data_IF_819023579938
#
_entry.id   IF_819023579938
#
_cell.length_a   1.000
_cell.length_b   1.000
_cell.length_c   1.000
_cell.angle_alpha   90.00
_cell.angle_beta   90.00
_cell.angle_gamma   90.00
#
_symmetry.space_group_name_H-M   'P 1'
#
loop_
_entity.id
_entity.type
_entity.pdbx_description
1 polymer ?
#
# COMPACT_ATOMS: atom_id res chain seq x y z
N UNK A 1 -42.89 -9.27 67.10
CA UNK A 1 -41.96 -10.06 66.47
C UNK A 1 -42.49 -11.30 65.87
N UNK A 2 -43.11 -10.94 64.53
CA UNK A 2 -43.89 -11.97 64.42
C UNK A 2 -43.40 -12.28 62.97
N UNK A 3 -42.54 -13.83 62.35
CA UNK A 3 -41.62 -14.13 61.22
C UNK A 3 -42.34 -14.26 60.48
N UNK A 4 -41.79 -13.57 58.75
CA UNK A 4 -42.78 -13.20 58.20
C UNK A 4 -41.63 -14.11 56.90
N UNK A 5 -41.39 -15.72 56.86
CA UNK A 5 -40.33 -16.23 56.06
C UNK A 5 -40.41 -17.63 55.97
N UNK A 6 -42.56 -18.00 55.65
CA UNK A 6 -42.62 -19.12 55.17
C UNK A 6 -43.50 -19.55 54.14
N UNK A 7 -43.79 -18.55 53.52
CA UNK A 7 -44.92 -18.35 52.67
C UNK A 7 -44.94 -17.85 51.53
N UNK A 8 -43.09 -17.27 51.29
CA UNK A 8 -43.16 -16.87 49.46
C UNK A 8 -42.89 -18.22 48.62
N UNK A 9 -42.42 -19.34 48.84
CA UNK A 9 -42.20 -20.49 47.74
C UNK A 9 -43.03 -21.02 47.23
N UNK A 10 -44.23 -21.47 47.56
CA UNK A 10 -45.33 -22.01 46.88
C UNK A 10 -46.44 -21.70 46.11
N UNK A 11 -46.14 -20.31 45.44
CA UNK A 11 -47.28 -19.57 44.36
C UNK A 11 -46.35 -19.54 43.69
N UNK A 12 -44.92 -19.51 43.31
CA UNK A 12 -44.28 -19.10 42.06
C UNK A 12 -43.99 -20.68 41.22
N UNK A 13 -44.49 -21.55 41.59
CA UNK A 13 -44.37 -22.97 40.45
C UNK A 13 -45.65 -23.26 40.08
N UNK A 14 -46.57 -22.58 39.86
CA UNK A 14 -48.17 -23.06 39.41
C UNK A 14 -48.28 -21.94 38.32
N UNK A 15 -47.71 -20.95 38.37
CA UNK A 15 -47.59 -20.34 37.02
C UNK A 15 -46.89 -20.97 35.50
N UNK A 16 -45.85 -21.12 35.81
CA UNK A 16 -44.86 -21.93 34.99
C UNK A 16 -45.55 -23.17 34.16
N UNK A 17 -46.47 -24.18 34.66
CA UNK A 17 -47.20 -25.27 33.81
C UNK A 17 -48.48 -24.68 32.89
N UNK A 18 -48.53 -23.46 32.93
CA UNK A 18 -49.84 -23.39 32.03
C UNK A 18 -49.82 -22.64 30.91
N UNK A 19 -48.47 -22.41 30.41
CA UNK A 19 -48.68 -21.57 29.20
C UNK A 19 -47.22 -22.32 28.37
N UNK A 20 -47.58 -23.54 28.54
CA UNK A 20 -46.87 -24.75 27.35
C UNK A 20 -47.50 -25.33 27.09
N UNK A 21 -48.71 -25.29 26.32
CA UNK A 21 -49.70 -25.90 25.61
C UNK A 21 -50.30 -25.05 24.55
N UNK A 22 -49.95 -24.66 23.44
CA UNK A 22 -50.61 -24.03 22.73
C UNK A 22 -49.91 -22.75 21.74
N UNK A 23 -48.84 -23.30 20.71
CA UNK A 23 -48.47 -23.09 19.57
C UNK A 23 -48.60 -24.23 18.56
N UNK A 24 -48.83 -23.67 17.67
CA UNK A 24 -48.87 -25.10 16.61
C UNK A 24 -47.64 -24.67 15.79
N UNK A 25 -47.22 -25.90 15.50
CA UNK A 25 -46.04 -26.15 14.36
C UNK A 25 -46.29 -25.35 12.90
N UNK A 26 -45.69 -24.19 13.08
CA UNK A 26 -45.63 -23.70 11.79
C UNK A 26 -43.99 -22.69 12.15
N UNK A 27 -42.86 -23.13 12.59
CA UNK A 27 -41.87 -22.46 12.15
C UNK A 27 -40.51 -23.42 12.11
N UNK A 28 -40.42 -24.57 11.14
CA UNK A 28 -39.07 -25.40 11.51
C UNK A 28 -38.63 -25.53 9.87
N UNK A 29 -39.21 -24.50 8.56
CA UNK A 29 -38.51 -24.97 7.44
C UNK A 29 -37.65 -23.80 6.66
N UNK A 30 -37.77 -22.35 7.51
CA UNK A 30 -36.69 -21.23 7.26
C UNK A 30 -35.62 -20.92 7.85
N UNK A 31 -35.68 -21.86 9.25
CA UNK A 31 -34.31 -21.73 9.72
C UNK A 31 -33.28 -22.79 9.75
N UNK A 32 -33.50 -23.93 9.25
CA UNK A 32 -32.72 -25.17 8.77
C UNK A 32 -32.36 -24.58 7.09
N UNK A 33 -32.59 -24.05 6.13
CA UNK A 33 -32.28 -23.47 5.33
C UNK A 33 -30.95 -22.75 4.94
N UNK A 34 -31.82 -21.42 6.16
CA UNK A 34 -30.35 -20.94 6.48
C UNK A 34 -29.45 -20.59 6.88
N UNK A 35 -29.64 -21.92 8.00
CA UNK A 35 -28.78 -22.09 8.80
C UNK A 35 -27.85 -23.33 7.86
N UNK A 36 -28.25 -24.37 6.98
CA UNK A 36 -27.67 -24.93 5.93
C UNK A 36 -26.71 -23.73 4.60
N UNK A 37 -27.81 -23.21 4.06
CA UNK A 37 -26.67 -21.93 3.54
C UNK A 37 -25.68 -20.85 3.45
N UNK A 38 -25.66 -20.55 4.90
CA UNK A 38 -24.93 -19.93 5.54
C UNK A 38 -23.89 -20.93 5.85
N UNK A 39 -24.09 -21.81 6.31
CA UNK A 39 -23.02 -23.01 6.40
C UNK A 39 -22.14 -23.77 5.49
N UNK A 40 -22.72 -24.17 3.78
CA UNK A 40 -22.46 -24.38 2.63
C UNK A 40 -21.34 -23.01 2.24
N UNK A 41 -22.03 -21.74 1.85
CA UNK A 41 -20.89 -20.71 2.07
C UNK A 41 -19.92 -20.53 2.54
N UNK A 42 -19.93 -20.63 3.95
CA UNK A 42 -18.49 -20.37 4.72
C UNK A 42 -17.59 -21.56 4.44
N UNK A 43 -17.91 -22.90 4.70
CA UNK A 43 -17.18 -24.38 4.03
C UNK A 43 -16.38 -23.68 2.88
N UNK A 44 -17.27 -23.57 1.61
CA UNK A 44 -17.09 -22.46 0.06
C UNK A 44 -15.43 -21.98 -0.16
N UNK A 45 -16.32 -20.80 0.93
CA UNK A 45 -14.70 -19.98 1.07
C UNK A 45 -13.72 -19.97 1.47
N UNK A 46 -13.82 -20.86 2.98
CA UNK A 46 -12.77 -21.75 3.91
C UNK A 46 -11.80 -22.90 2.62
N UNK A 47 -12.45 -23.84 2.11
CA UNK A 47 -11.58 -24.43 1.19
C UNK A 47 -11.17 -23.99 0.01
N UNK A 48 -11.68 -22.70 -0.44
CA UNK A 48 -11.11 -21.58 -1.85
C UNK A 48 -9.98 -21.11 -1.06
N UNK A 49 -9.95 -20.82 0.35
CA UNK A 49 -9.12 -19.91 0.70
C UNK A 49 -7.87 -20.91 0.83
N UNK A 50 -7.76 -22.12 1.73
CA UNK A 50 -6.84 -23.18 1.65
C UNK A 50 -6.16 -23.29 0.22
N UNK A 51 -6.86 -23.36 -0.70
CA UNK A 51 -6.60 -23.89 -2.03
C UNK A 51 -5.61 -22.96 -2.45
N UNK A 52 -6.13 -21.25 -2.06
CA UNK A 52 -4.95 -20.06 -2.37
C UNK A 52 -4.04 -20.26 -1.88
N UNK A 53 -4.04 -20.67 -0.71
CA UNK A 53 -3.22 -20.74 0.24
C UNK A 53 -1.44 -21.72 0.06
N UNK A 54 -2.42 -23.02 -0.54
CA UNK A 54 -1.52 -23.87 -0.75
C UNK A 54 -1.12 -23.66 -2.31
N UNK A 55 -1.72 -23.12 -2.85
CA UNK A 55 -0.79 -23.10 -4.70
C UNK A 55 -0.09 -21.52 -4.40
N UNK A 56 -0.13 -20.89 -3.13
CA UNK A 56 1.17 -20.22 -2.63
C UNK A 56 2.24 -20.79 -2.62
N UNK A 57 2.20 -21.29 -1.58
CA UNK A 57 3.05 -22.25 -1.03
C UNK A 57 4.08 -23.38 -2.06
N UNK A 58 3.21 -23.58 -2.89
CA UNK A 58 3.93 -24.58 -4.24
C UNK A 58 4.94 -23.94 -5.03
N UNK A 59 5.09 -22.75 -5.23
CA UNK A 59 5.15 -21.51 -5.71
C UNK A 59 6.92 -21.47 -5.09
N UNK A 60 8.16 -21.65 -5.83
CA UNK A 60 9.28 -21.82 -5.70
C UNK A 60 9.87 -20.09 -4.70
N UNK A 61 10.70 -19.93 -4.06
CA UNK A 61 11.67 -18.41 -4.23
C UNK A 61 12.02 -18.73 -5.41
N UNK A 62 11.95 -17.81 -5.99
CA UNK A 62 13.36 -17.28 -7.66
C UNK A 62 14.47 -17.16 -7.21
N UNK A 63 15.03 -16.99 -5.84
CA UNK A 63 16.31 -16.92 -5.37
C UNK A 63 16.82 -18.70 -5.30
N UNK A 64 16.15 -19.44 -5.17
CA UNK A 64 16.51 -20.71 -5.13
C UNK A 64 16.77 -21.14 -6.74
N UNK A 65 16.33 -20.56 -7.70
CA UNK A 65 17.01 -20.63 -9.04
C UNK A 65 18.26 -19.90 -9.13
N UNK A 66 19.01 -19.68 -8.47
CA UNK A 66 20.30 -18.81 -8.00
C UNK A 66 21.84 -19.68 -8.00
N UNK A 67 22.39 -20.01 -8.88
CA UNK A 67 23.52 -20.80 -8.63
C UNK A 67 24.11 -20.73 -7.86
N UNK A 68 24.40 -21.56 -6.79
CA UNK A 68 25.46 -21.55 -5.51
C UNK A 68 24.51 -20.46 -4.66
N UNK A 69 23.32 -20.28 -4.49
CA UNK A 69 22.59 -19.22 -3.59
C UNK A 69 21.68 -20.40 -2.63
N UNK A 70 22.06 -20.18 -1.32
CA UNK A 70 21.35 -20.91 -0.51
C UNK A 70 19.90 -20.96 -0.90
N UNK A 71 19.55 -22.16 -0.32
CA UNK A 71 17.90 -22.13 -1.00
C UNK A 71 17.01 -21.87 0.42
N UNK A 72 16.41 -20.90 0.30
CA UNK A 72 15.30 -19.99 0.92
C UNK A 72 14.31 -21.37 1.21
N UNK A 73 13.06 -20.64 2.18
CA UNK A 73 11.95 -20.99 2.82
C UNK A 73 10.77 -21.28 1.81
N UNK A 74 10.12 -22.12 1.65
CA UNK A 74 8.97 -22.05 1.36
C UNK A 74 7.88 -21.19 2.48
N UNK A 75 7.56 -20.15 1.16
CA UNK A 75 6.10 -18.90 1.97
C UNK A 75 4.43 -19.54 1.44
N UNK A 76 4.24 -18.97 2.60
CA UNK A 76 2.60 -19.17 1.80
C UNK A 76 2.32 -17.66 1.44
N UNK A 77 3.16 -16.74 1.72
CA UNK A 77 2.49 -15.24 0.81
C UNK A 77 2.70 -15.62 -0.70
N UNK A 78 2.07 -15.14 -1.23
CA UNK A 78 2.54 -15.33 -2.96
C UNK A 78 3.31 -13.89 -3.45
N UNK A 79 4.06 -12.94 -2.85
CA UNK A 79 5.14 -12.01 -3.46
C UNK A 79 5.86 -11.98 -1.52
N UNK A 80 7.45 -12.56 -1.55
CA UNK A 80 8.01 -12.12 -0.70
C UNK A 80 9.20 -11.98 -0.68
N UNK A 81 9.69 -10.86 0.24
CA UNK A 81 11.44 -10.60 0.33
C UNK A 81 11.98 -10.01 1.06
N UNK A 82 13.37 -10.40 1.39
CA UNK A 82 14.60 -9.75 2.48
C UNK A 82 15.56 -9.50 1.85
N UNK A 83 15.66 -7.96 2.02
CA UNK A 83 16.29 -6.87 1.70
C UNK A 83 17.20 -6.38 3.04
N UNK A 84 18.80 -6.20 2.38
CA UNK A 84 19.52 -5.09 3.36
C UNK A 84 19.01 -4.43 3.26
N UNK A 85 18.80 -3.12 4.49
CA UNK A 85 18.25 -1.44 4.20
C UNK A 85 18.92 -1.06 4.21
N UNK A 86 20.58 -1.12 3.90
CA UNK A 86 21.70 -0.26 4.18
C UNK A 86 22.30 -0.45 1.93
N UNK A 87 22.92 -1.81 1.91
CA UNK A 87 22.91 -1.96 0.78
C UNK A 87 22.26 -2.33 -0.55
N UNK A 88 20.92 -2.06 -0.11
CA UNK A 88 19.49 -2.72 -1.00
C UNK A 88 19.97 -4.05 -1.82
N UNK A 89 20.83 -5.12 -0.97
CA UNK A 89 21.15 -6.66 -1.23
C UNK A 89 19.61 -7.48 -1.36
N UNK A 90 19.45 -7.85 -2.53
CA UNK A 90 18.31 -8.92 -2.15
C UNK A 90 18.50 -10.44 -2.07
N UNK A 91 18.41 -11.03 -0.34
CA UNK A 91 19.03 -12.28 -0.11
C UNK A 91 17.57 -13.07 -0.13
N UNK A 92 16.40 -12.55 -0.14
CA UNK A 92 15.42 -13.42 -0.54
C UNK A 92 14.34 -12.62 -1.45
N UNK A 93 13.72 -13.71 -2.61
CA UNK A 93 12.72 -12.68 -3.83
C UNK A 93 11.81 -14.34 -3.86
N UNK A 94 10.86 -14.15 -3.75
CA UNK A 94 9.57 -14.34 -4.20
C UNK A 94 8.73 -13.69 -5.08
N UNK A 95 8.41 -13.84 -6.45
CA UNK A 95 7.89 -12.98 -7.21
C UNK A 95 7.46 -11.39 -6.60
N UNK A 96 8.73 -10.61 -6.29
CA UNK A 96 9.24 -9.44 -6.03
C UNK A 96 8.26 -8.51 -6.77
N UNK A 97 8.53 -8.24 -8.02
CA UNK A 97 7.49 -7.62 -9.06
C UNK A 97 6.26 -7.74 -9.31
N UNK A 98 5.80 -8.85 -8.71
CA UNK A 98 4.46 -9.48 -9.07
C UNK A 98 3.67 -7.68 -8.23
N UNK A 99 2.55 -7.14 -9.01
CA UNK A 99 1.38 -6.05 -8.46
C UNK A 99 0.57 -6.90 -7.54
N UNK A 100 0.26 -6.13 -6.51
CA UNK A 100 -0.57 -6.64 -5.24
C UNK A 100 -0.75 -5.29 -4.61
N UNK A 101 -2.14 -5.37 -4.23
CA UNK A 101 -2.83 -4.63 -3.67
C UNK A 101 -2.13 -4.27 -2.11
N UNK A 102 -1.89 -2.67 -1.64
CA UNK A 102 -0.92 -3.06 -0.21
C UNK A 102 -2.05 -3.27 0.96
N UNK A 103 -2.76 -2.84 1.37
CA UNK A 103 -3.42 -2.26 2.36
C UNK A 103 -2.77 -1.56 3.10
N UNK A 104 -3.46 -1.43 4.72
CA UNK A 104 -2.73 -0.61 5.13
C UNK A 104 -0.92 -0.87 5.62
N UNK A 105 -0.32 -1.59 4.51
CA UNK A 105 1.37 -0.91 4.53
C UNK A 105 1.34 -0.12 3.96
N UNK A 106 0.64 1.07 3.18
CA UNK A 106 0.88 1.95 2.49
C UNK A 106 1.18 2.98 3.26
N UNK A 107 0.72 2.96 4.75
CA UNK A 107 1.20 4.22 5.84
C UNK A 107 2.33 4.06 6.01
N UNK A 108 3.43 3.47 5.17
CA UNK A 108 4.98 3.38 5.58
C UNK A 108 4.93 4.77 5.03
N UNK A 109 4.95 4.38 3.40
CA UNK A 109 5.15 6.03 2.92
C UNK A 109 4.51 7.27 2.78
N UNK A 110 2.71 6.89 3.81
CA UNK A 110 2.31 8.01 4.45
C UNK A 110 3.43 8.50 5.62
N UNK A 111 3.97 8.22 5.91
CA UNK A 111 4.86 8.31 7.15
C UNK A 111 5.95 8.89 6.66
N UNK A 112 6.51 8.10 5.63
CA UNK A 112 7.92 8.80 5.09
C UNK A 112 7.77 10.04 4.37
N UNK A 113 6.45 10.31 3.72
CA UNK A 113 6.21 11.84 3.22
C UNK A 113 6.35 13.01 4.11
N UNK A 114 5.34 12.18 5.37
CA UNK A 114 4.47 12.96 6.44
C UNK A 114 5.81 13.97 6.82
N UNK A 115 7.14 13.16 7.68
CA UNK A 115 8.07 13.25 8.10
C UNK A 115 9.13 13.89 7.37
N UNK A 116 9.15 13.82 6.01
CA UNK A 116 9.78 14.82 4.90
C UNK A 116 9.48 15.92 5.02
N UNK A 117 8.19 16.46 5.34
CA UNK A 117 7.03 17.70 5.08
C UNK A 117 6.66 18.39 6.25
N UNK A 118 6.79 18.06 7.53
CA UNK A 118 6.24 18.43 8.70
C UNK A 118 7.21 18.09 9.90
N UNK A 119 6.83 18.94 10.89
CA UNK A 119 7.34 18.66 12.43
C UNK A 119 6.59 17.86 12.90
N UNK A 120 7.24 17.44 14.16
CA UNK A 120 6.16 15.87 15.37
C UNK A 120 5.49 17.49 15.86
N UNK A 121 5.40 18.39 15.98
CA UNK A 121 4.91 19.49 16.83
C UNK A 121 3.83 20.47 15.97
N UNK A 122 3.86 19.78 14.61
CA UNK A 122 2.62 19.96 13.75
C UNK A 122 1.31 20.01 14.24
N UNK A 123 0.08 20.72 13.96
CA UNK A 123 -0.97 20.38 14.38
C UNK A 123 -1.49 19.49 12.94
N UNK A 124 -2.42 18.17 13.54
CA UNK A 124 -3.13 17.67 12.42
C UNK A 124 -4.48 17.88 12.87
N UNK A 125 -5.44 18.19 12.04
CA UNK A 125 -6.51 19.31 12.26
C UNK A 125 -7.83 17.47 11.22
N UNK A 126 -8.72 17.47 11.82
CA UNK A 126 -9.94 16.65 11.23
C UNK A 126 -10.84 17.31 10.64
N UNK A 127 -10.80 16.81 9.42
CA UNK A 127 -11.64 17.60 8.42
C UNK A 127 -13.21 16.49 8.48
N UNK A 128 -14.17 17.25 8.36
CA UNK A 128 -16.13 16.31 7.82
C UNK A 128 -15.18 15.67 6.73
N UNK A 129 -14.23 15.48 5.83
CA UNK A 129 -14.04 14.34 4.90
C UNK A 129 -12.97 13.33 5.38
N UNK A 130 -11.84 13.76 6.28
CA UNK A 130 -11.28 12.88 6.92
C UNK A 130 -12.03 11.68 7.60
N UNK A 131 -13.16 12.15 8.11
CA UNK A 131 -13.89 10.88 9.21
C UNK A 131 -15.60 10.20 8.20
N UNK A 132 -15.75 11.02 6.99
CA UNK A 132 -17.17 11.22 6.87
C UNK A 132 -17.13 9.18 5.58
N UNK A 133 -15.70 9.13 5.22
CA UNK A 133 -15.28 7.74 4.52
C UNK A 133 -15.48 6.69 5.09
N UNK A 134 -15.33 6.97 6.25
CA UNK A 134 -15.02 5.29 7.36
C UNK A 134 -16.49 4.64 7.39
N UNK A 135 -16.00 2.86 7.02
CA UNK A 135 -17.11 1.98 6.93
C UNK A 135 -17.24 1.28 8.35
N UNK A 136 -17.68 0.46 8.39
CA UNK A 136 -17.92 -0.63 9.57
C UNK A 136 -17.08 -1.57 9.34
N UNK A 137 -16.31 -1.70 10.55
CA UNK A 137 -14.51 -2.55 10.12
C UNK A 137 -13.75 -1.92 10.02
N UNK A 138 -13.54 -0.67 9.95
CA UNK A 138 -12.85 0.04 9.16
C UNK A 138 -11.40 -0.03 10.81
N UNK A 139 -9.97 0.38 10.34
CA UNK A 139 -9.05 0.24 11.43
C UNK A 139 -9.45 2.50 11.99
N UNK A 140 -9.87 2.53 13.20
CA UNK A 140 -10.02 4.07 13.26
C UNK A 140 -9.37 4.24 15.41
N UNK A 141 -9.36 5.31 15.75
CA UNK A 141 -9.11 5.69 17.13
C UNK A 141 -10.46 7.12 17.41
N UNK A 142 -11.42 6.77 16.72
CA UNK A 142 -12.38 7.69 17.09
C UNK A 142 -12.46 9.15 17.36
N UNK A 143 -11.29 9.52 16.01
CA UNK A 143 -11.37 11.05 15.74
C UNK A 143 -12.44 11.54 15.56
N UNK A 144 -13.23 13.05 15.62
CA UNK A 144 -14.09 14.00 14.92
C UNK A 144 -13.50 15.07 13.96
N UNK A 145 -15.08 15.34 13.65
CA UNK A 145 -14.32 16.67 12.84
C UNK A 145 -13.96 17.94 13.70
N UNK A 146 -13.25 18.47 13.52
CA UNK A 146 -12.58 19.85 14.46
C UNK A 146 -11.74 19.38 15.44
N UNK A 147 -11.50 18.42 15.80
CA UNK A 147 -10.44 17.84 16.71
C UNK A 147 -9.09 18.36 16.15
N UNK A 148 -8.03 18.03 16.99
CA UNK A 148 -6.72 18.17 16.91
C UNK A 148 -5.85 17.84 17.67
N UNK A 149 -4.61 17.41 17.04
CA UNK A 149 -3.73 16.27 18.00
C UNK A 149 -2.61 16.56 17.27
N UNK A 150 -1.55 16.46 17.93
CA UNK A 150 -0.30 16.72 17.31
C UNK A 150 0.33 15.84 16.45
N UNK A 151 1.04 15.96 15.21
CA UNK A 151 1.79 15.19 14.41
C UNK A 151 2.27 14.01 14.94
N UNK A 152 3.04 14.03 16.35
CA UNK A 152 3.78 12.95 16.39
C UNK A 152 2.36 12.00 16.89
N UNK A 153 1.66 12.58 18.47
CA UNK A 153 0.57 11.54 17.70
C UNK A 153 -0.49 10.96 17.02
N UNK A 154 -0.16 11.58 15.94
CA UNK A 154 -0.92 11.21 14.63
C UNK A 154 -0.56 9.91 14.08
N UNK A 155 1.13 9.94 14.21
CA UNK A 155 2.07 9.04 13.62
C UNK A 155 1.63 8.17 14.41
N UNK A 156 1.89 8.24 15.58
CA UNK A 156 1.41 6.96 16.67
C UNK A 156 0.32 6.04 16.40
N UNK A 157 -0.71 6.98 15.91
CA UNK A 157 -2.05 6.33 15.32
C UNK A 157 -2.10 5.48 14.20
N UNK A 158 -1.34 6.11 13.29
CA UNK A 158 -1.49 5.19 11.94
C UNK A 158 -0.47 4.33 11.80
N UNK A 159 0.83 4.19 13.01
CA UNK A 159 1.69 2.79 12.86
C UNK A 159 0.99 2.05 13.90
N UNK A 160 0.53 2.40 15.22
CA UNK A 160 0.45 1.26 15.85
C UNK A 160 -0.97 0.92 15.51
N UNK A 161 -1.94 2.03 15.68
CA UNK A 161 -3.55 1.55 16.02
C UNK A 161 -4.04 1.21 14.15
N UNK A 162 -3.48 2.19 13.40
CA UNK A 162 -3.46 1.52 11.88
C UNK A 162 -4.75 2.54 11.17
N UNK A 163 -4.97 3.77 12.14
CA UNK A 163 -6.19 4.56 12.31
C UNK A 163 -6.42 5.27 10.28
N UNK A 164 -7.31 5.17 9.78
CA UNK A 164 -7.68 5.07 8.70
C UNK A 164 -7.87 6.74 8.44
N UNK A 165 -8.72 7.29 9.48
CA UNK A 165 -9.08 8.95 9.41
C UNK A 165 -8.12 9.50 9.89
N UNK A 166 -7.17 8.83 10.92
CA UNK A 166 -6.06 10.01 11.15
C UNK A 166 -4.77 9.83 9.75
N UNK A 167 -4.44 8.90 8.95
CA UNK A 167 -3.74 8.70 7.59
C UNK A 167 -4.41 9.67 6.90
N UNK A 168 -5.39 10.00 6.92
CA UNK A 168 -6.17 11.18 5.89
C UNK A 168 -5.94 12.55 6.35
N UNK A 169 -6.36 12.50 7.62
CA UNK A 169 -5.91 14.17 8.86
C UNK A 169 -4.72 14.76 7.95
N UNK A 170 -3.92 13.16 8.81
CA UNK A 170 -2.50 13.86 8.24
C UNK A 170 -1.87 14.14 6.70
N UNK A 171 -2.52 13.40 5.60
CA UNK A 171 -2.64 13.54 4.32
C UNK A 171 -2.99 15.07 4.17
N UNK A 172 -4.31 15.10 4.40
CA UNK A 172 -4.37 16.92 4.15
C UNK A 172 -4.01 17.91 5.09
N UNK A 173 -3.51 17.07 6.09
CA UNK A 173 -2.77 18.69 6.97
C UNK A 173 -1.46 19.34 6.30
N UNK A 174 -0.40 18.13 5.85
CA UNK A 174 0.92 18.11 5.52
C UNK A 174 0.55 18.55 4.08
N UNK A 175 -0.52 18.20 2.99
CA UNK A 175 -0.66 18.90 1.71
C UNK A 175 -1.21 20.15 1.85
N UNK A 176 -1.96 20.72 2.89
CA UNK A 176 -1.97 22.14 3.21
C UNK A 176 -0.60 22.68 3.33
N UNK A 177 0.13 22.10 4.40
CA UNK A 177 1.83 22.54 4.34
C UNK A 177 2.31 23.43 2.90
N UNK A 178 2.19 22.10 2.43
CA UNK A 178 2.67 21.69 1.10
C UNK A 178 2.70 23.11 -0.01
N UNK A 179 1.04 23.63 0.41
CA UNK A 179 0.85 24.79 -0.50
C UNK A 179 -0.58 24.35 -1.08
N UNK A 180 -1.28 23.08 -1.10
CA UNK A 180 -2.59 22.52 -1.71
C UNK A 180 -3.13 21.60 -0.37
N UNK A 181 -3.93 20.27 -0.82
CA UNK A 181 -4.47 19.64 0.10
C UNK A 181 -4.10 17.94 0.18
N UNK A 182 -5.01 17.33 0.20
CA UNK A 182 -5.20 15.87 0.28
C UNK A 182 -4.88 15.50 -1.07
N UNK A 183 -4.47 15.90 -2.62
CA UNK A 183 -4.45 15.21 -3.71
C UNK A 183 -2.94 15.89 -3.85
N UNK A 184 -2.45 16.70 -2.96
CA UNK A 184 -1.08 17.40 -3.27
C UNK A 184 -0.51 16.57 -2.34
N UNK A 185 -0.36 15.79 -1.40
CA UNK A 185 -0.05 15.20 -0.64
C UNK A 185 0.15 13.66 -1.50
N UNK A 186 -1.21 12.94 -1.94
CA UNK A 186 -0.98 11.73 -2.55
C UNK A 186 -0.19 11.91 -3.78
N UNK A 187 -0.03 13.08 -4.82
CA UNK A 187 0.88 13.11 -5.92
C UNK A 187 2.33 13.49 -4.97
N UNK A 188 2.58 13.38 -3.81
CA UNK A 188 3.93 13.80 -3.05
C UNK A 188 4.85 12.42 -2.93
N UNK A 189 3.70 11.48 -2.76
CA UNK A 189 3.63 9.91 -2.56
C UNK A 189 4.13 9.24 -3.48
N UNK A 190 3.50 9.06 -4.58
CA UNK A 190 4.18 8.94 -6.39
C UNK A 190 5.40 9.58 -6.58
N UNK A 191 5.55 10.91 -6.11
CA UNK A 191 6.54 11.75 -6.60
C UNK A 191 8.17 10.80 -5.89
N UNK A 192 7.51 10.68 -4.37
CA UNK A 192 8.60 10.05 -3.66
C UNK A 192 8.64 8.38 -4.11
N UNK A 193 8.02 7.45 -4.18
CA UNK A 193 8.02 6.70 -4.71
C UNK A 193 8.48 6.16 -5.66
N UNK A 194 8.76 7.16 -6.90
CA UNK A 194 9.41 7.33 -7.95
C UNK A 194 11.08 7.66 -7.92
N UNK A 195 11.36 8.68 -6.88
CA UNK A 195 12.57 8.81 -6.47
C UNK A 195 13.16 7.84 -5.69
N UNK A 196 12.57 7.21 -4.78
CA UNK A 196 13.00 5.54 -4.36
C UNK A 196 12.93 4.64 -5.04
N UNK A 197 12.83 4.79 -6.63
CA UNK A 197 13.10 3.82 -7.93
C UNK A 197 12.27 3.02 -7.70
N UNK A 198 11.08 3.02 -7.49
CA UNK A 198 9.55 2.03 -7.29
C UNK A 198 8.92 2.36 -8.30
N UNK A 199 9.25 1.36 -9.26
CA UNK A 199 8.53 1.26 -10.46
C UNK A 199 7.50 0.51 -10.46
N UNK A 200 6.94 -0.69 -9.68
CA UNK A 200 5.95 -0.91 -9.92
C UNK A 200 4.05 -0.60 -9.16
N UNK A 201 4.70 0.58 -8.53
CA UNK A 201 3.77 0.81 -7.15
C UNK A 201 2.68 1.87 -8.23
N UNK A 202 1.58 2.44 -7.59
CA UNK A 202 0.88 3.34 -7.59
C UNK A 202 -0.19 3.77 -5.94
N UNK A 203 -0.09 5.20 -5.94
CA UNK A 203 -0.58 5.72 -4.77
C UNK A 203 -1.85 6.44 -5.06
N UNK A 204 -3.35 5.81 -4.68
CA UNK A 204 -4.49 6.76 -5.00
C UNK A 204 -5.05 7.19 -3.45
N UNK A 205 -4.24 6.62 -2.41
CA UNK A 205 -5.22 7.37 -0.97
C UNK A 205 -3.93 7.04 -0.11
N UNK A 206 -3.71 7.70 1.25
CA UNK A 206 -2.91 7.75 2.23
C UNK A 206 -2.82 6.52 3.64
N UNK A 207 -4.24 5.74 3.40
CA UNK A 207 -4.57 4.76 4.36
C UNK A 207 -4.49 3.28 3.85
N UNK A 208 -4.34 3.28 2.55
CA UNK A 208 -4.24 1.73 1.72
C UNK A 208 -5.85 0.94 1.87
N UNK A 209 -7.15 1.72 1.93
CA UNK A 209 -8.41 1.05 1.23
C UNK A 209 -8.41 0.97 0.16
N UNK A 210 -8.81 -0.14 0.12
CA UNK A 210 -8.76 -0.68 -1.30
C UNK A 210 -9.37 -0.01 -2.78
N UNK A 211 -8.51 0.19 -4.20
CA UNK A 211 -8.30 1.09 -5.25
C UNK A 211 -7.98 0.28 -6.20
N UNK A 212 -8.27 -0.24 -7.41
CA UNK A 212 -8.19 -1.07 -8.31
C UNK A 212 -6.78 -0.36 -8.31
N UNK A 213 -6.87 0.86 -8.34
CA UNK A 213 -5.09 1.58 -8.81
C UNK A 213 -4.16 1.63 -7.97
N UNK A 214 -4.35 1.66 -6.89
CA UNK A 214 -3.74 1.63 -5.50
C UNK A 214 -2.91 0.22 -5.58
N UNK A 215 -1.86 0.07 -5.68
CA UNK A 215 -1.16 -1.30 -5.93
C UNK A 215 0.56 -1.18 -5.44
N UNK A 216 0.86 -1.75 -5.50
CA UNK A 216 2.48 -2.10 -5.16
C UNK A 216 2.92 -3.11 -5.68
N UNK A 217 4.29 -3.53 -5.28
CA UNK A 217 5.09 -4.87 -5.37
C UNK A 217 5.71 -5.20 -4.22
N UNK A 218 6.45 -6.04 -3.83
CA UNK A 218 7.26 -6.43 -2.56
C UNK A 218 8.78 -5.99 -2.81
N UNK A 219 9.29 -5.58 -3.90
CA UNK A 219 10.72 -4.81 -3.88
C UNK A 219 10.19 -3.72 -3.93
N UNK A 220 9.13 -2.90 -4.44
CA UNK A 220 8.88 -1.72 -3.88
C UNK A 220 8.62 -1.38 -2.31
N UNK A 221 8.10 -2.06 -1.66
CA UNK A 221 7.62 -1.98 -0.48
C UNK A 221 8.90 -2.25 0.37
N UNK A 222 9.72 -2.87 -0.05
CA UNK A 222 11.54 -2.91 0.70
C UNK A 222 12.13 -1.76 1.02
N UNK A 223 11.82 -0.95 -0.56
CA UNK A 223 12.65 0.25 -0.73
C UNK A 223 12.32 1.31 0.17
N UNK A 224 10.72 1.29 0.12
CA UNK A 224 10.02 2.26 1.12
C UNK A 224 9.78 1.90 2.36
N UNK A 225 10.22 0.82 2.56
CA UNK A 225 10.20 0.57 4.19
C UNK A 225 11.89 0.66 4.72
N UNK A 226 13.17 0.42 3.47
CA UNK A 226 14.07 0.32 3.80
C UNK A 226 14.49 2.48 4.35
N UNK A 227 13.43 3.31 3.26
CA UNK A 227 13.78 5.01 3.29
C UNK A 227 12.94 5.40 4.77
N UNK A 228 11.94 5.08 4.55
CA UNK A 228 11.41 5.22 6.77
C UNK A 228 11.91 5.01 7.61
N UNK A 229 12.75 3.77 7.89
CA UNK A 229 13.46 3.17 8.79
C UNK A 229 14.69 4.09 9.40
N UNK A 230 15.23 4.92 8.07
CA UNK A 230 16.26 5.69 8.43
C UNK A 230 15.57 7.10 9.14
N UNK A 231 14.26 7.01 9.34
CA UNK A 231 13.98 8.25 10.07
C UNK A 231 13.71 8.12 11.68
N UNK A 232 14.50 8.34 12.43
CA UNK A 232 14.92 8.44 13.93
C UNK A 232 13.22 8.09 14.63
N UNK A 233 12.17 9.29 14.14
CA UNK A 233 10.80 9.42 15.08
C UNK A 233 10.52 8.39 14.55
N UNK A 234 10.44 7.65 12.96
CA UNK A 234 9.96 6.01 12.71
C UNK A 234 10.26 4.88 13.17
N UNK A 235 11.71 5.20 13.66
CA UNK A 235 12.29 3.82 14.70
C UNK A 235 11.56 4.19 15.80
N UNK A 236 11.96 5.00 17.00
CA UNK A 236 10.90 5.17 17.83
C UNK A 236 9.74 5.18 17.95
N UNK A 237 8.42 5.34 17.36
CA UNK A 237 7.08 5.18 16.98
C UNK A 237 7.21 3.66 16.66
N UNK A 238 7.29 3.05 15.90
CA UNK A 238 7.10 1.78 14.95
C UNK A 238 7.45 0.77 16.43
N UNK A 239 8.29 1.12 17.39
CA UNK A 239 8.62 0.13 17.95
C UNK A 239 7.80 0.24 19.44
N UNK A 240 7.14 1.34 19.37
CA UNK A 240 6.41 1.27 20.73
C UNK A 240 5.12 0.33 20.75
N UNK A 241 5.01 -0.29 21.89
CA UNK A 241 4.04 -0.95 22.49
C UNK A 241 2.36 -0.69 22.57
N UNK A 242 2.58 0.57 22.63
CA UNK A 242 1.40 1.83 23.44
C UNK A 242 1.89 3.03 22.95
N UNK A 243 0.62 3.96 23.31
CA UNK A 243 0.36 5.19 23.14
C UNK A 243 -0.67 5.76 23.91
N UNK A 244 -0.79 7.18 24.41
CA UNK A 244 -2.08 7.51 24.66
C UNK A 244 -2.03 9.42 24.10
N UNK A 245 -3.12 9.28 23.71
CA UNK A 245 -3.52 10.68 22.96
C UNK A 245 -4.14 11.07 24.35
N UNK A 246 -3.92 12.53 24.71
CA UNK A 246 -4.14 13.07 25.69
C UNK A 246 -5.24 13.61 25.37
N UNK A 247 -6.57 14.43 26.43
CA UNK A 247 -7.32 15.53 26.28
C UNK A 247 -6.96 16.37 25.03
N UNK A 248 -8.16 16.15 24.00
CA UNK A 248 -8.14 17.34 22.58
C UNK A 248 -8.46 18.56 23.00
N UNK A 249 -8.88 19.62 21.77
CA UNK A 249 -9.66 20.76 21.69
C UNK A 249 -11.46 20.50 22.02
N UNK A 250 -11.72 19.01 21.78
CA UNK A 250 -13.20 18.98 21.67
C UNK A 250 -13.34 17.67 22.54
N UNK A 251 -12.45 16.81 22.90
CA UNK A 251 -12.91 15.89 23.76
C UNK A 251 -11.92 15.43 25.06
N UNK A 252 -12.70 15.46 26.37
CA UNK A 252 -11.81 15.48 27.44
C UNK A 252 -11.23 13.68 27.85
N UNK A 253 -11.55 12.95 27.47
CA UNK A 253 -11.57 11.30 27.55
C UNK A 253 -9.70 11.55 26.66
N UNK A 254 -8.49 10.66 27.10
CA UNK A 254 -7.54 10.00 26.51
C UNK A 254 -7.64 8.91 25.83
N UNK A 255 -7.17 8.82 24.78
CA UNK A 255 -7.42 7.33 23.96
C UNK A 255 -6.18 6.35 23.83
N UNK A 256 -5.87 5.56 24.40
CA UNK A 256 -4.81 4.34 24.35
C UNK A 256 -5.15 3.12 23.58
N UNK A 257 -4.42 2.83 22.23
CA UNK A 257 -4.00 2.00 21.83
C UNK A 257 -2.79 1.54 21.22
N UNK A 258 -3.04 0.34 21.12
CA UNK A 258 -1.78 -0.62 21.18
C UNK A 258 -1.02 -0.70 19.67
N UNK A 259 0.25 -1.51 19.83
CA UNK A 259 1.10 -1.99 18.36
C UNK A 259 0.06 -2.96 17.96
N UNK A 260 -0.18 -3.14 16.75
CA UNK A 260 -0.66 -4.12 16.10
C UNK A 260 0.09 -5.17 15.91
N UNK A 261 1.19 -4.93 15.42
CA UNK A 261 2.77 -5.97 14.90
C UNK A 261 3.32 -6.94 16.47
N UNK A 262 2.67 -8.06 15.89
CA UNK A 262 2.69 -9.02 16.89
C UNK A 262 4.08 -9.72 17.39
N UNK A 263 5.35 -9.33 16.19
CA UNK A 263 6.50 -9.73 16.45
C UNK A 263 7.19 -8.79 17.44
N UNK A 264 6.88 -7.47 17.68
CA UNK A 264 7.43 -7.10 18.72
C UNK A 264 6.92 -6.99 20.14
N UNK A 265 5.64 -8.13 20.14
CA UNK A 265 5.40 -8.46 21.78
C UNK A 265 5.93 -9.97 22.45
N UNK A 266 7.08 -9.57 23.35
CA UNK A 266 7.41 -10.78 24.52
C UNK A 266 6.64 -11.57 24.58
N UNK A 267 5.25 -11.03 24.92
CA UNK A 267 4.23 -12.43 25.46
C UNK A 267 3.21 -13.25 23.75
N UNK A 268 4.07 -12.46 22.96
CA UNK A 268 2.77 -12.96 22.06
C UNK A 268 4.31 -14.49 20.85
N UNK A 269 3.34 -15.28 20.98
CA UNK A 269 3.77 -16.58 19.85
C UNK A 269 4.76 -16.21 18.90
N UNK A 270 4.64 -15.09 18.09
CA UNK A 270 5.48 -14.46 16.64
C UNK A 270 6.28 -13.70 17.34
N UNK A 271 6.35 -13.49 18.29
CA UNK A 271 7.60 -12.52 18.93
C UNK A 271 9.34 -12.64 18.61
N UNK A 272 9.41 -11.85 17.69
CA UNK A 272 11.00 -12.39 17.22
C UNK A 272 11.87 -11.06 18.08
N UNK A 273 13.01 -11.53 18.93
CA UNK A 273 13.82 -10.76 19.02
C UNK A 273 14.47 -9.30 18.64
N UNK A 274 14.93 -9.92 17.35
CA UNK A 274 15.27 -8.57 16.33
C UNK A 274 14.58 -7.93 16.15
N UNK A 275 13.11 -8.01 16.13
CA UNK A 275 12.24 -7.19 15.40
C UNK A 275 12.83 -5.75 15.78
N UNK A 276 12.36 -4.85 14.83
CA UNK A 276 12.36 -3.35 14.90
C UNK A 276 10.99 -2.44 14.58
N UNK A 277 10.36 -3.12 14.36
CA UNK A 277 8.56 -2.69 14.22
C UNK A 277 8.64 -2.97 13.05
N UNK A 278 7.56 -2.39 12.22
CA UNK A 278 6.86 -2.15 10.76
C UNK A 278 5.54 -2.29 10.38
N UNK A 279 4.71 -2.17 9.92
CA UNK A 279 3.37 -2.19 9.55
C UNK A 279 2.88 -3.58 8.75
N UNK A 280 1.51 -3.46 9.65
CA UNK A 280 0.42 -4.88 9.44
C UNK A 280 -0.36 -4.49 8.56
N UNK A 281 -1.06 -4.63 7.19
CA UNK A 281 -2.19 -4.60 6.56
C UNK A 281 -3.01 -5.64 5.98
N UNK A 282 -4.48 -5.44 5.71
CA UNK A 282 -5.41 -6.53 5.96
C UNK A 282 -6.39 -5.69 4.63
N UNK A 283 -6.99 -6.02 3.96
CA UNK A 283 -8.24 -6.08 3.27
C UNK A 283 -8.51 -7.21 2.56
N UNK A 284 -10.06 -7.59 2.18
CA UNK A 284 -10.44 -8.92 1.58
C UNK A 284 -9.67 -9.10 -0.10
N UNK A 285 -9.17 -8.12 -0.47
CA UNK A 285 -8.71 -8.39 -2.15
C UNK A 285 -7.22 -8.40 -1.61
N UNK A 286 -6.35 -7.58 -0.68
CA UNK A 286 -4.82 -7.46 -0.29
C UNK A 286 -4.66 -9.17 0.56
N UNK A 287 -5.78 -9.84 1.00
CA UNK A 287 -5.20 -10.72 1.48
C UNK A 287 -4.40 -9.67 3.34
N UNK A 288 -3.57 -10.74 3.54
CA UNK A 288 -2.79 -10.47 4.85
C UNK A 288 -1.64 -9.75 4.02
N UNK A 289 -0.79 -8.58 4.76
CA UNK A 289 0.44 -7.80 4.02
C UNK A 289 1.18 -7.80 5.72
N UNK A 290 2.29 -7.48 5.25
CA UNK A 290 3.04 -7.40 6.19
C UNK A 290 4.82 -6.94 5.98
N UNK A 291 5.14 -5.65 6.33
CA UNK A 291 6.21 -5.42 6.25
C UNK A 291 6.98 -5.54 7.82
N UNK A 292 8.06 -6.02 7.76
CA UNK A 292 9.22 -5.83 9.22
C UNK A 292 10.43 -5.64 8.67
N UNK A 293 10.96 -4.77 10.01
CA UNK A 293 12.28 -4.75 9.91
C UNK A 293 12.78 -5.18 11.12
N UNK A 294 14.43 -5.68 10.84
CA UNK A 294 14.68 -6.24 11.67
C UNK A 294 16.27 -5.56 11.82
N UNK A 295 16.57 -5.98 13.23
CA UNK A 295 18.20 -5.60 13.58
C UNK A 295 18.89 -6.29 14.45
N UNK A 296 19.78 -7.55 13.81
CA UNK A 296 20.43 -8.38 14.97
C UNK A 296 22.14 -7.70 15.34
N UNK A 297 22.23 -6.70 15.04
CA UNK A 297 23.50 -6.16 15.28
C UNK A 297 24.49 -5.84 14.42
N UNK A 298 24.38 -7.04 13.48
CA UNK A 298 25.40 -6.85 12.27
C UNK A 298 24.53 -6.71 10.86
N UNK A 299 23.90 -6.68 10.60
CA UNK A 299 22.33 -6.67 9.63
C UNK A 299 21.33 -6.21 9.43
N UNK A 300 20.55 -4.73 8.86
CA UNK A 300 19.74 -4.43 9.28
C UNK A 300 18.98 -4.73 8.13
N UNK A 301 17.98 -5.96 8.32
CA UNK A 301 16.98 -6.35 7.03
C UNK A 301 15.89 -5.52 7.13
N UNK A 302 15.02 -5.62 6.34
CA UNK A 302 13.75 -5.42 6.04
C UNK A 302 12.76 -6.87 5.67
N UNK A 303 11.67 -7.17 5.48
CA UNK A 303 10.94 -8.28 4.70
C UNK A 303 9.68 -7.68 4.30
N UNK A 304 9.19 -8.31 3.41
CA UNK A 304 7.54 -8.35 3.13
C UNK A 304 7.20 -8.88 2.25
N UNK A 305 6.27 -9.37 2.75
CA UNK A 305 5.14 -10.49 2.45
C UNK A 305 3.97 -9.55 2.08
N UNK A 306 3.48 -10.43 0.56
CA UNK A 306 2.40 -9.56 0.09
C UNK A 306 1.11 -10.61 -0.22
N UNK A 307 0.08 -10.73 -0.31
CA UNK A 307 -0.99 -11.69 -0.27
C UNK A 307 -0.67 -12.93 0.82
N UNK A 308 -0.64 -13.06 1.84
CA UNK A 308 -0.50 -13.96 2.85
C UNK A 308 -1.86 -13.95 3.59
N UNK A 309 -1.44 -15.25 4.27
CA UNK A 309 -2.63 -16.04 4.90
C UNK A 309 -3.07 -15.92 6.61
N UNK A 310 -3.18 -14.61 6.87
CA UNK A 310 -3.33 -14.60 8.63
C UNK A 310 -2.18 -14.63 9.47
N UNK A 311 -1.89 -15.21 10.07
CA UNK A 311 -0.46 -15.69 11.39
C UNK A 311 0.90 -16.04 10.36
N UNK A 312 0.40 -16.67 9.61
CA UNK A 312 1.33 -16.93 8.33
C UNK A 312 2.21 -16.06 7.77
N UNK A 313 2.03 -14.88 7.86
CA UNK A 313 2.61 -13.91 7.73
C UNK A 313 3.77 -13.53 8.26
N UNK A 314 3.73 -14.00 10.10
CA UNK A 314 4.64 -13.68 11.14
C UNK A 314 5.59 -15.17 10.23
N UNK A 315 4.93 -16.14 10.17
CA UNK A 315 5.68 -17.60 10.10
C UNK A 315 7.03 -17.15 9.53
N UNK A 316 6.11 -17.17 8.02
CA UNK A 316 6.46 -16.73 6.72
C UNK A 316 7.84 -15.45 7.02
N UNK A 317 8.07 -14.51 7.54
CA UNK A 317 8.56 -13.80 7.85
C UNK A 317 9.72 -13.40 8.74
N UNK A 318 9.40 -14.91 9.68
CA UNK A 318 10.71 -15.03 10.88
C UNK A 318 11.31 -16.49 9.69
N UNK A 319 10.97 -17.13 9.11
CA UNK A 319 11.37 -18.30 8.30
C UNK A 319 12.73 -17.53 7.54
N UNK A 320 11.93 -16.47 7.08
CA UNK A 320 13.10 -15.44 5.51
C UNK A 320 13.65 -14.57 6.64
N UNK A 321 13.97 -14.19 7.84
CA UNK A 321 15.07 -13.33 8.67
C UNK A 321 16.01 -14.40 8.85
N UNK A 322 15.41 -15.53 9.46
CA UNK A 322 16.39 -16.55 9.84
C UNK A 322 17.39 -17.28 9.16
N UNK A 323 16.51 -17.28 7.74
CA UNK A 323 17.50 -17.78 6.65
C UNK A 323 18.50 -16.52 6.58
N UNK A 324 17.81 -15.76 6.14
CA UNK A 324 18.75 -14.34 5.88
C UNK A 324 19.79 -14.42 6.80
N UNK A 325 19.81 -13.62 8.13
CA UNK A 325 20.81 -14.37 9.49
C UNK A 325 22.17 -15.93 9.32
N UNK A 326 21.23 -16.41 9.02
CA UNK A 326 21.82 -17.51 9.08
C UNK A 326 22.95 -18.27 8.03
N UNK A 327 22.75 -17.47 6.47
CA UNK A 327 23.23 -18.17 5.48
C UNK A 327 24.08 -16.85 4.55
N UNK A 328 23.63 -14.96 4.84
CA UNK A 328 24.68 -14.18 4.15
C UNK A 328 25.53 -13.50 5.59
N UNK A 329 26.34 -12.85 4.88
CA UNK A 329 27.43 -11.90 5.78
C UNK A 329 27.48 -10.76 4.70
N UNK A 330 28.00 -9.79 5.54
CA UNK A 330 28.36 -8.01 4.97
C UNK A 330 30.20 -8.60 4.63
N UNK A 331 30.67 -8.00 3.59
CA UNK A 331 31.73 -8.07 2.57
C UNK A 331 31.74 -6.54 3.03
N UNK A 332 32.83 -6.05 3.63
CA UNK A 332 33.54 -4.27 3.42
C UNK A 332 34.27 -4.10 2.37
N UNK A 333 33.65 -3.01 1.91
CA UNK A 333 34.50 -2.46 0.52
C UNK A 333 35.71 -2.20 0.48
N UNK A 334 35.83 -1.50 2.02
CA UNK A 334 36.96 -0.38 2.23
C UNK A 334 38.22 -0.95 1.53
N UNK A 335 38.37 -2.02 1.95
CA UNK A 335 40.09 -3.06 1.85
C UNK A 335 39.66 -3.74 -0.18
N UNK A 336 38.87 -3.65 -0.52
CA UNK A 336 38.32 -4.31 -1.69
C UNK A 336 38.88 -3.17 -2.90
N UNK A 337 39.37 -3.50 -4.26
CA UNK A 337 39.63 -3.11 -5.52
C UNK A 337 38.44 -2.29 -5.68
N UNK A 338 38.92 -0.72 -6.31
CA UNK A 338 37.58 0.10 -6.60
C UNK A 338 37.64 -0.64 -8.25
N UNK A 339 36.28 -0.42 -8.31
CA UNK A 339 35.83 -0.78 -9.94
C UNK A 339 36.81 0.01 -10.94
N UNK A 340 36.64 0.13 -12.16
CA UNK A 340 37.48 0.48 -12.92
C UNK A 340 36.43 2.00 -12.96
N UNK A 341 36.85 3.07 -13.17
CA UNK A 341 36.14 4.21 -12.99
C UNK A 341 35.95 4.90 -11.91
N UNK A 342 35.58 4.01 -10.97
CA UNK A 342 35.66 4.71 -9.62
C UNK A 342 36.53 5.53 -8.57
N UNK A 343 36.54 6.65 -8.00
CA UNK A 343 37.84 7.18 -7.21
C UNK A 343 37.65 6.66 -5.65
N UNK A 344 36.32 7.01 -5.31
CA UNK A 344 35.75 6.62 -3.70
C UNK A 344 34.63 6.31 -3.77
N UNK A 345 33.85 5.57 -2.21
CA UNK A 345 32.62 5.67 -2.18
C UNK A 345 32.46 6.58 -1.42
N UNK A 346 31.14 7.31 -1.40
CA UNK A 346 30.53 8.30 -0.71
C UNK A 346 30.53 7.79 0.79
N UNK A 347 30.21 6.69 1.08
CA UNK A 347 30.54 6.10 2.59
C UNK A 347 31.85 5.30 2.75
N UNK A 348 32.54 5.47 3.73
CA UNK A 348 33.73 5.30 3.71
C UNK A 348 32.95 3.45 4.63
N UNK A 349 32.16 3.51 5.23
CA UNK A 349 31.66 1.93 5.52
C UNK A 349 30.79 0.95 4.89
N UNK A 350 30.69 1.55 3.46
CA UNK A 350 30.11 0.84 2.56
C UNK A 350 30.47 -0.40 2.07
N UNK A 351 29.27 -1.28 2.21
CA UNK A 351 29.23 -2.94 2.42
C UNK A 351 28.34 -3.66 0.98
N UNK A 352 29.07 -4.97 1.02
CA UNK A 352 27.67 -5.38 0.01
C UNK A 352 27.43 -6.52 1.08
N UNK A 353 26.58 -7.23 0.44
CA UNK A 353 25.72 -9.01 1.69
C UNK A 353 26.35 -9.83 0.39
N UNK A 354 26.97 -11.23 0.78
CA UNK A 354 26.98 -12.29 0.20
C UNK A 354 26.93 -13.72 1.07
N UNK A 355 26.30 -14.83 0.10
CA UNK A 355 26.45 -16.08 0.87
C UNK A 355 27.67 -16.22 1.56
N UNK A 356 27.79 -16.46 2.44
CA UNK A 356 29.01 -17.08 3.31
C UNK A 356 29.80 -18.32 2.55
N UNK A 357 29.56 -18.61 1.43
CA UNK A 357 30.11 -19.75 0.96
C UNK A 357 30.51 -18.98 -0.41
N UNK A 358 30.35 -17.55 -0.82
CA UNK A 358 30.35 -16.81 -1.56
C UNK A 358 31.63 -16.25 -1.75
N UNK A 359 32.57 -15.59 -2.81
CA UNK A 359 34.12 -15.16 -2.55
C UNK A 359 33.95 -13.82 -2.80
N UNK A 360 34.46 -12.38 -2.77
CA UNK A 360 33.86 -10.67 -3.01
C UNK A 360 34.94 -10.93 -4.92
N UNK A 361 35.81 -12.17 -5.19
CA UNK A 361 36.09 -12.33 -6.55
C UNK A 361 35.12 -12.74 -7.69
N UNK A 362 34.46 -13.27 -7.10
CA UNK A 362 33.03 -13.85 -7.63
C UNK A 362 32.01 -12.79 -8.37
N UNK A 363 32.51 -11.59 -7.77
CA UNK A 363 31.31 -10.31 -7.69
C UNK A 363 31.64 -9.77 -9.41
N UNK A 364 30.50 -9.01 -10.07
CA UNK A 364 30.67 -7.99 -11.20
C UNK A 364 30.21 -7.00 -10.40
N UNK A 365 30.89 -6.06 -10.52
CA UNK A 365 30.49 -4.32 -10.64
C UNK A 365 30.12 -3.86 -11.99
N UNK A 366 28.98 -2.95 -11.69
CA UNK A 366 28.29 -2.08 -12.84
C UNK A 366 28.45 -0.58 -12.32
N UNK A 367 29.19 0.46 -12.84
CA UNK A 367 28.85 1.87 -12.64
C UNK A 367 27.92 2.54 -13.70
N UNK A 368 27.39 3.39 -12.85
CA UNK A 368 26.33 4.34 -13.81
C UNK A 368 26.51 5.40 -13.18
N UNK A 369 26.53 6.20 -14.28
CA UNK A 369 27.09 8.03 -13.63
C UNK A 369 25.40 8.20 -13.49
N UNK A 370 24.97 9.60 -12.85
CA UNK A 370 24.25 9.90 -12.09
C UNK A 370 24.00 10.92 -12.95
N UNK A 371 22.78 11.02 -13.68
CA UNK A 371 22.41 12.03 -14.83
C UNK A 371 22.69 13.49 -14.32
N UNK A 372 22.27 13.72 -13.12
CA UNK A 372 22.19 14.99 -13.04
C UNK A 372 23.33 15.46 -11.72
N UNK A 373 24.36 14.41 -11.57
CA UNK A 373 25.37 15.29 -10.76
C UNK A 373 26.72 14.67 -11.41
N UNK A 374 27.42 15.56 -12.32
CA UNK A 374 28.77 15.31 -12.76
C UNK A 374 29.91 14.69 -11.96
N UNK A 375 30.52 13.45 -11.87
CA UNK A 375 31.37 13.09 -11.55
C UNK A 375 30.64 12.22 -10.41
N UNK A 376 29.67 12.12 -10.49
CA UNK A 376 29.04 10.92 -9.14
C UNK A 376 27.86 10.39 -10.19
N UNK A 377 28.12 8.66 -9.41
CA UNK A 377 27.64 7.54 -9.71
C UNK A 377 27.37 6.46 -8.74
N UNK A 378 26.39 5.40 -9.27
CA UNK A 378 25.75 4.48 -8.49
C UNK A 378 26.90 3.29 -8.72
N UNK A 379 27.16 2.57 -8.09
CA UNK A 379 27.97 1.08 -8.45
C UNK A 379 27.39 -0.18 -7.94
N UNK A 380 27.00 -1.32 -8.53
CA UNK A 380 25.74 -2.00 -8.78
C UNK A 380 26.50 -2.88 -8.33
N UNK A 381 26.35 -3.80 -7.39
CA UNK A 381 27.20 -5.20 -7.40
C UNK A 381 26.21 -6.48 -7.47
N UNK A 382 26.41 -7.22 -8.37
CA UNK A 382 26.22 -8.47 -8.89
C UNK A 382 26.65 -9.80 -8.59
N UNK A 383 25.72 -10.94 -7.90
CA UNK A 383 27.10 -12.42 -7.71
C UNK A 383 26.12 -13.27 -8.67
N UNK A 384 26.03 -13.85 -9.66
CA UNK A 384 25.34 -14.89 -10.43
C UNK A 384 24.02 -14.31 -10.78
N UNK A 385 23.92 -12.86 -11.34
CA UNK A 385 23.31 -12.25 -11.69
C UNK A 385 22.28 -11.28 -10.77
N UNK A 386 22.22 -11.87 -9.19
CA UNK A 386 21.33 -11.25 -7.98
C UNK A 386 22.19 -10.40 -7.59
N UNK A 387 21.59 -8.76 -7.66
CA UNK A 387 21.97 -7.57 -6.62
C UNK A 387 22.18 -8.39 -5.32
N UNK A 388 23.95 -7.67 -4.82
CA UNK A 388 24.32 -8.06 -4.02
C UNK A 388 24.71 -6.52 -3.22
N UNK A 389 24.17 -5.56 -3.79
CA UNK A 389 24.54 -4.15 -3.10
C UNK A 389 24.54 -3.22 -3.84
N UNK A 390 24.51 -2.10 -3.18
CA UNK A 390 24.51 -0.78 -4.37
C UNK A 390 25.11 0.44 -3.37
N UNK A 391 25.99 1.02 -4.20
CA UNK A 391 26.73 2.10 -3.36
C UNK A 391 26.57 3.77 -3.79
N UNK A 392 27.04 4.33 -3.58
CA UNK A 392 27.00 5.85 -4.13
C UNK A 392 28.66 6.39 -4.21
N UNK A 393 29.18 6.82 -5.21
CA UNK A 393 30.66 6.68 -5.45
C UNK A 393 30.88 8.20 -6.49
N UNK A 394 31.86 8.55 -6.16
CA UNK A 394 32.55 9.54 -7.06
C UNK A 394 33.29 8.61 -8.12
N UNK A 395 33.02 9.38 -9.46
CA UNK A 395 33.56 8.59 -10.55
C UNK A 395 34.71 9.02 -11.31
N UNK A 396 35.14 8.74 -12.70
CA UNK A 396 36.06 9.25 -13.15
C UNK A 396 35.53 9.70 -14.29
N UNK A 397 35.18 11.10 -14.73
CA UNK A 397 34.87 11.43 -16.10
C UNK A 397 35.02 10.73 -16.87
N UNK A 398 34.57 10.14 -17.89
CA UNK A 398 34.85 9.58 -19.24
C UNK A 398 35.11 10.46 -20.02
N UNK A 399 36.15 10.44 -20.38
CA UNK A 399 36.45 11.53 -21.99
C UNK A 399 35.54 11.29 -23.20
N UNK A 400 34.85 10.13 -23.35
CA UNK A 400 33.92 9.90 -24.58
C UNK A 400 32.39 10.76 -23.98
N UNK A 401 32.04 10.90 -22.63
CA UNK A 401 31.02 11.59 -22.05
C UNK A 401 30.89 13.43 -22.82
N UNK A 402 32.56 13.52 -22.65
CA UNK A 402 33.00 14.96 -22.92
C UNK A 402 32.87 15.40 -24.52
N UNK A 403 32.99 13.99 -24.91
CA UNK A 403 33.45 14.25 -26.73
C UNK A 403 31.47 14.50 -27.07
N UNK A 404 30.57 13.68 -26.60
CA UNK A 404 29.12 13.41 -26.66
C UNK A 404 28.50 15.43 -26.91
N UNK A 405 29.28 15.34 -25.48
CA UNK A 405 28.87 16.96 -25.07
C UNK A 405 29.21 17.90 -26.38
N UNK A 406 30.71 17.84 -26.83
CA UNK A 406 31.07 18.51 -27.36
C UNK A 406 30.78 18.10 -29.43
N UNK A 407 30.40 17.02 -29.31
CA UNK A 407 29.77 16.73 -30.81
C UNK A 407 28.10 17.41 -30.45
N UNK A 408 27.59 17.41 -29.48
CA UNK A 408 26.08 18.10 -29.48
C UNK A 408 26.34 19.74 -29.38
N UNK A 409 27.61 20.32 -29.07
CA UNK A 409 27.80 21.83 -29.10
C UNK A 409 28.12 21.96 -30.88
N UNK A 410 28.51 20.88 -31.38
CA UNK A 410 29.17 21.18 -32.91
C UNK A 410 27.83 20.66 -34.01
N UNK A 411 26.97 19.73 -33.71
CA UNK A 411 25.68 19.87 -34.29
C UNK A 411 24.77 20.81 -34.47
N UNK A 412 24.94 22.00 -33.45
CA UNK A 412 23.67 22.91 -34.16
C UNK A 412 24.24 23.61 -34.78
N UNK A 413 24.68 23.27 -36.06
CA UNK A 413 24.80 23.95 -37.73
C UNK A 413 24.18 22.94 -38.73
N UNK A 414 23.74 21.33 -38.02
CA UNK A 414 23.14 20.58 -38.95
C UNK A 414 21.98 20.18 -38.64
N UNK A 415 20.86 21.09 -38.41
CA UNK A 415 19.31 20.73 -38.01
C UNK A 415 18.41 20.91 -38.71
N UNK A 416 18.52 20.52 -40.06
CA UNK A 416 17.57 20.70 -40.93
C UNK A 416 16.54 19.50 -41.29
N UNK A 417 17.39 18.51 -40.76
CA UNK A 417 16.29 16.55 -41.24
C UNK A 417 15.68 16.70 -39.62
N UNK A 418 15.81 17.00 -38.41
CA UNK A 418 15.46 16.66 -37.30
C UNK A 418 13.82 17.22 -37.20
N UNK A 419 13.96 18.56 -37.83
CA UNK A 419 12.76 20.10 -37.45
C UNK A 419 11.48 19.50 -38.51
N UNK A 420 12.15 18.55 -39.65
CA UNK A 420 11.01 17.95 -40.30
C UNK A 420 10.02 16.71 -39.73
N UNK A 421 10.60 16.17 -39.02
CA UNK A 421 10.32 14.90 -38.55
C UNK A 421 9.00 15.75 -37.52
N UNK A 422 9.47 16.62 -36.88
CA UNK A 422 8.32 17.24 -35.29
C UNK A 422 7.77 18.01 -35.96
N UNK A 423 7.97 18.78 -36.83
CA UNK A 423 6.73 19.44 -37.88
C UNK A 423 5.33 18.63 -38.36
N UNK A 424 5.81 17.64 -38.67
CA UNK A 424 4.72 16.46 -39.15
C UNK A 424 4.31 15.58 -38.31
N UNK A 425 4.76 15.73 -37.11
CA UNK A 425 4.46 14.61 -36.04
C UNK A 425 3.31 15.71 -35.85
N UNK A 426 3.84 16.97 -35.64
CA UNK A 426 2.47 18.34 -35.10
C UNK A 426 1.33 18.38 -35.85
N UNK A 427 1.38 18.10 -36.97
CA UNK A 427 0.58 18.21 -38.26
C UNK A 427 -0.31 17.07 -37.78
N UNK A 428 0.41 15.84 -37.61
CA UNK A 428 -0.47 14.65 -38.03
C UNK A 428 -1.20 14.59 -36.04
N UNK A 429 -0.93 15.12 -35.06
CA UNK A 429 -1.45 14.88 -34.42
C UNK A 429 -2.60 16.27 -33.97
N UNK A 430 -2.36 17.19 -34.78
CA UNK A 430 -3.40 18.21 -35.17
C UNK A 430 -4.51 17.81 -36.01
N UNK A 431 -4.36 16.95 -37.27
CA UNK A 431 -5.21 16.31 -38.20
C UNK A 431 -6.21 15.33 -36.71
N UNK A 432 -5.54 14.10 -35.92
CA UNK A 432 -6.16 13.24 -35.16
C UNK A 432 -6.93 14.10 -34.18
N UNK A 433 -6.34 15.12 -33.57
CA UNK A 433 -7.41 15.90 -32.63
C UNK A 433 -8.71 16.62 -33.26
N UNK A 434 -8.51 16.79 -34.80
CA UNK A 434 -9.54 17.28 -35.28
C UNK A 434 -10.26 16.73 -35.88
N UNK A 435 -10.28 15.31 -35.78
CA UNK A 435 -11.37 14.25 -36.33
C UNK A 435 -11.85 14.12 -35.30
N UNK A 436 -11.43 13.76 -34.15
CA UNK A 436 -12.10 13.23 -32.76
C UNK A 436 -12.99 14.85 -32.56
N UNK A 437 -12.96 16.21 -32.78
CA UNK A 437 -13.84 16.88 -32.30
C UNK A 437 -14.87 16.52 -33.38
N UNK A 438 -14.41 16.85 -34.37
CA UNK A 438 -15.65 16.18 -35.49
C UNK A 438 -16.47 15.26 -35.56
N UNK A 439 -16.16 13.97 -34.67
CA UNK A 439 -16.72 13.00 -34.30
C UNK A 439 -17.43 13.30 -33.41
N UNK A 440 -17.07 14.01 -32.29
CA UNK A 440 -17.86 14.93 -30.83
C UNK A 440 -18.75 15.61 -31.65
N UNK A 441 -19.00 16.48 -32.68
CA UNK A 441 -20.13 17.27 -32.94
C UNK A 441 -20.90 16.64 -33.33
N UNK A 442 -20.47 15.21 -34.45
CA UNK A 442 -21.22 14.53 -34.81
C UNK A 442 -22.79 13.48 -34.31
N UNK A 443 -21.53 13.39 -32.93
CA UNK A 443 -22.60 12.99 -31.70
C UNK A 443 -23.20 13.59 -31.18
N UNK A 444 -22.68 14.64 -30.94
CA UNK A 444 -23.79 16.14 -30.17
C UNK A 444 -25.07 16.26 -31.27
N UNK A 445 -25.28 16.64 -32.57
CA UNK A 445 -25.68 16.56 -33.34
C UNK A 445 -26.69 15.62 -33.51
N UNK A 446 -26.21 14.48 -33.34
CA UNK A 446 -27.35 13.27 -33.36
C UNK A 446 -28.27 12.95 -32.25
N UNK A 447 -27.67 13.05 -30.82
CA UNK A 447 -28.12 13.44 -29.79
C UNK A 447 -29.43 14.36 -29.52
N UNK A 448 -28.95 15.41 -30.07
CA UNK A 448 -29.70 16.85 -30.19
C UNK A 448 -31.21 16.56 -31.32
N UNK A 449 -30.76 15.84 -32.61
CA UNK A 449 -31.84 15.84 -33.66
C UNK A 449 -32.81 14.29 -32.65
N UNK A 450 -32.48 13.38 -32.01
CA UNK A 450 -32.88 12.83 -31.58
C UNK A 450 -34.09 13.85 -30.34
N UNK A 451 -33.58 14.32 -29.59
CA UNK A 451 -34.04 15.18 -28.97
C UNK A 451 -35.35 15.63 -29.52
N UNK A 452 -34.77 16.52 -30.03
CA UNK A 452 -36.03 17.36 -31.21
C UNK A 452 -36.96 16.10 -32.17
N UNK A 453 -36.68 14.90 -32.22
CA UNK A 453 -37.76 13.89 -32.67
C UNK A 453 -38.78 13.66 -31.51
N UNK A 454 -38.04 13.57 -30.53
CA UNK A 454 -38.83 12.59 -29.01
C UNK A 454 -39.64 14.17 -28.54
N UNK A 455 -39.40 15.43 -28.60
CA UNK A 455 -40.18 16.67 -28.35
C UNK A 455 -41.35 16.46 -29.61
N UNK A 456 -41.10 16.26 -30.39
CA UNK A 456 -42.27 16.60 -32.09
C UNK A 456 -43.22 15.22 -31.85
N UNK A 457 -42.69 14.12 -31.04
CA UNK A 457 -43.64 13.04 -30.79
C UNK A 457 -44.58 13.16 -29.51
N UNK A 458 -44.14 13.66 -28.41
CA UNK A 458 -44.63 14.75 -27.41
C UNK A 458 -45.81 15.19 -27.52
N UNK A 459 -45.39 16.18 -28.76
CA UNK A 459 -46.54 17.18 -28.85
C UNK A 459 -47.46 16.86 -29.75
N UNK A 460 -47.33 15.80 -30.52
CA UNK A 460 -48.41 14.95 -31.25
C UNK A 460 -49.31 14.21 -30.44
N UNK A 461 -48.97 13.27 -29.45
CA UNK A 461 -49.61 12.55 -28.59
C UNK A 461 -50.81 13.62 -27.96
N UNK A 462 -50.19 14.92 -27.35
CA UNK A 462 -50.87 15.79 -26.46
C UNK A 462 -51.77 16.49 -27.61
N UNK A 463 -51.77 16.77 -28.90
CA UNK A 463 -53.15 17.25 -29.82
C UNK A 463 -53.94 16.17 -30.10
N UNK A 464 -53.56 14.80 -30.34
CA UNK A 464 -54.38 13.96 -30.47
C UNK A 464 -55.53 13.37 -28.92
N UNK A 465 -54.81 13.50 -28.11
CA UNK A 465 -55.24 13.56 -26.46
C UNK A 465 -56.04 14.67 -26.71
N UNK A 466 -55.88 15.86 -26.83
CA UNK A 466 -56.81 17.26 -26.71
C UNK A 466 -58.00 16.68 -27.92
N UNK A 467 -57.87 16.28 -28.95
CA UNK A 467 -58.62 15.83 -30.00
C UNK A 467 -60.10 15.13 -29.81
N UNK A 468 -59.40 13.95 -28.99
CA UNK A 468 -60.51 12.62 -28.18
C UNK A 468 -61.13 13.51 -27.08
N UNK A 469 -60.75 14.00 -26.39
CA UNK A 469 -61.26 15.09 -25.60
C UNK A 469 -62.95 15.74 -25.86
N UNK A 470 -62.50 16.31 -26.85
CA UNK A 470 -63.51 17.32 -27.75
C UNK A 470 -65.21 16.67 -28.33
N UNK A 471 -64.33 14.81 -28.83
CA UNK A 471 -64.97 14.26 -29.47
C UNK A 471 -65.90 13.31 -28.25
N UNK A 472 -65.22 13.37 -26.97
CA UNK A 472 -66.13 12.76 -26.32
C UNK A 472 -67.23 13.73 -25.23
N UNK A 473 -66.93 15.11 -25.55
CA UNK A 473 -67.91 15.93 -24.96
C UNK A 473 -68.90 15.95 -25.40
N UNK A 474 -69.11 15.86 -27.16
CA UNK A 474 -69.88 16.39 -28.00
C UNK A 474 -70.87 15.20 -27.99
N UNK A 475 -70.16 13.76 -27.77
CA UNK A 475 -71.31 12.82 -27.66
C UNK A 475 -71.91 12.23 -26.34
N UNK A 476 -71.87 13.45 -25.66
CA UNK A 476 -73.09 13.39 -23.95
C UNK A 476 -73.90 14.17 -23.96
N UNK A 477 -73.82 15.02 -25.21
CA UNK A 477 -74.81 16.18 -25.42
C UNK A 477 -76.10 15.58 -26.51
N UNK A 478 -76.33 14.80 -26.78
CA UNK A 478 -77.07 13.81 -27.97
C UNK A 478 -78.05 12.78 -26.70
#
# INVERSE_FOLDING_TARGET
MINFKKYGKRCLSLFLAASMILMPAVQTFAEEETAAATTDSTQTEEEDRETQRQNCYAIAPDSNSVENWPQGPATYADSAIVMDMNSGAVLYSKQIEKKHYPASITKLLTTLVALDNAELTDTVEFSQDSISFLEYGDAHIGMTPGEQISMEDALYAVLLASANEVSYAVAESVGKKMGGGYDTFIQAMNDESEKLGCTGSHWTNANGLHDEQHYTTAHDMAKIGAAVYQKEAFRTISQSLSHTIPATNLVNEERTFQQKHKMLWPQNDNYYEYCKGGKTGYTDQARTTLVTMADNGDMQLVAVVLYDFGNDAYIDTRAMFDYAYSNFSKISLKDQKLPEGVKSYEDEDAYIVLPKSAQFSDVKAEVKEDSNKDGSGTVTFTYKGQEVGSVKAAIEKTEESSAAVLEKKKDKTTSTVVTGISKFMKIVIGVVIAVVILLIIIVVLANYRKQIRRRRRKKGKRRNAKSGNVKRKKKRCR
#
